data_IF_994306689370
#
_entry.id   IF_994306689370
#
_cell.length_a   1.000
_cell.length_b   1.000
_cell.length_c   1.000
_cell.angle_alpha   90.00
_cell.angle_beta   90.00
_cell.angle_gamma   90.00
#
_symmetry.space_group_name_H-M   'P 1'
#
loop_
_entity.id
_entity.type
_entity.pdbx_description
1 polymer ?
#
# COMPACT_ATOMS: atom_id res chain seq x y z
N UNK A 1 -83.20 -5.23 -79.32
CA UNK A 1 -82.34 -4.51 -79.13
C UNK A 1 -82.58 -4.04 -77.66
N UNK A 2 -82.03 -4.40 -76.51
CA UNK A 2 -81.85 -3.88 -75.13
C UNK A 2 -80.38 -4.86 -74.25
N UNK A 3 -79.39 -5.63 -75.11
CA UNK A 3 -78.46 -6.26 -74.41
C UNK A 3 -76.95 -5.86 -74.29
N UNK A 4 -76.77 -4.69 -75.71
CA UNK A 4 -75.73 -4.09 -75.97
C UNK A 4 -75.19 -2.56 -74.76
N UNK A 5 -75.96 -2.29 -73.86
CA UNK A 5 -76.03 -1.29 -73.24
C UNK A 5 -75.72 -1.29 -71.85
N UNK A 6 -75.71 -2.63 -71.48
CA UNK A 6 -74.87 -3.21 -70.00
C UNK A 6 -73.93 -3.11 -70.02
N UNK A 7 -73.57 -3.64 -71.12
CA UNK A 7 -71.97 -4.02 -71.13
C UNK A 7 -70.93 -2.83 -71.55
N UNK A 8 -71.86 -2.07 -71.71
CA UNK A 8 -70.54 -0.74 -71.63
C UNK A 8 -71.12 0.20 -70.58
N UNK A 9 -71.78 -0.10 -69.71
CA UNK A 9 -71.60 0.55 -68.53
C UNK A 9 -71.03 -0.22 -67.43
N UNK A 10 -70.52 -1.25 -67.52
CA UNK A 10 -69.49 -2.09 -66.52
C UNK A 10 -67.82 -1.76 -66.95
N UNK A 11 -67.93 -1.35 -68.50
CA UNK A 11 -66.92 -1.05 -68.60
C UNK A 11 -66.13 0.28 -68.20
N UNK A 12 -67.45 1.73 -68.52
CA UNK A 12 -67.38 2.19 -67.68
C UNK A 12 -66.55 2.70 -66.41
N UNK A 13 -67.50 1.89 -65.53
CA UNK A 13 -66.75 1.90 -63.83
C UNK A 13 -65.46 1.15 -63.56
N UNK A 14 -65.36 0.12 -63.95
CA UNK A 14 -63.83 -0.41 -63.86
C UNK A 14 -62.69 0.50 -64.39
N UNK A 15 -62.93 1.61 -65.54
CA UNK A 15 -62.16 2.44 -65.38
C UNK A 15 -62.27 3.52 -65.01
N UNK A 16 -63.04 4.00 -64.31
CA UNK A 16 -63.26 4.68 -62.98
C UNK A 16 -62.57 4.73 -61.96
N UNK A 17 -62.85 3.12 -61.59
CA UNK A 17 -62.49 3.06 -60.31
C UNK A 17 -60.90 2.21 -60.37
N UNK A 18 -60.13 2.10 -61.88
CA UNK A 18 -58.93 2.13 -61.99
C UNK A 18 -58.38 3.47 -61.66
N UNK A 19 -58.93 4.48 -62.27
CA UNK A 19 -58.48 5.97 -62.41
C UNK A 19 -58.45 6.02 -60.80
N UNK A 20 -59.46 5.80 -60.18
CA UNK A 20 -59.24 6.56 -58.57
C UNK A 20 -57.99 5.68 -57.72
N UNK A 21 -58.20 4.30 -57.99
CA UNK A 21 -56.56 3.34 -57.62
C UNK A 21 -55.23 4.13 -57.88
N UNK A 22 -55.52 4.43 -59.19
CA UNK A 22 -54.08 5.31 -59.70
C UNK A 22 -53.65 6.19 -59.07
N UNK A 23 -54.75 7.13 -58.95
CA UNK A 23 -54.77 8.45 -57.89
C UNK A 23 -54.06 8.46 -56.74
N UNK A 24 -54.97 7.88 -56.02
CA UNK A 24 -54.18 7.21 -54.78
C UNK A 24 -53.07 7.06 -54.82
N UNK A 25 -52.71 5.99 -55.37
CA UNK A 25 -51.19 5.50 -55.62
C UNK A 25 -49.98 6.94 -55.97
N UNK A 26 -50.46 7.80 -56.96
CA UNK A 26 -50.21 9.00 -57.09
C UNK A 26 -49.97 10.14 -55.82
N UNK A 27 -50.75 10.07 -55.50
CA UNK A 27 -50.99 10.98 -54.03
C UNK A 27 -50.22 9.57 -52.46
N UNK A 28 -49.05 9.13 -52.76
CA UNK A 28 -48.22 9.11 -51.28
C UNK A 28 -48.60 10.15 -50.17
N UNK A 29 -49.37 10.26 -49.31
CA UNK A 29 -49.78 10.64 -48.18
C UNK A 29 -48.04 10.28 -47.82
N UNK A 30 -47.65 11.60 -47.61
CA UNK A 30 -46.27 11.89 -47.03
C UNK A 30 -45.78 11.17 -45.81
N UNK A 31 -44.74 10.54 -46.23
CA UNK A 31 -43.76 10.33 -44.83
C UNK A 31 -42.74 11.41 -44.64
N UNK A 32 -42.83 11.88 -43.36
CA UNK A 32 -42.46 13.14 -42.99
C UNK A 32 -41.03 12.51 -43.02
N UNK A 33 -40.23 12.54 -43.92
CA UNK A 33 -38.51 12.34 -43.82
C UNK A 33 -38.30 13.58 -43.09
N UNK A 34 -37.83 13.59 -41.47
CA UNK A 34 -37.22 14.39 -40.46
C UNK A 34 -35.21 14.38 -41.48
N UNK A 35 -35.48 14.87 -42.01
CA UNK A 35 -34.06 14.68 -42.40
C UNK A 35 -32.87 15.26 -41.64
N UNK A 36 -32.39 14.34 -41.08
CA UNK A 36 -31.31 14.45 -40.08
C UNK A 36 -29.98 14.88 -39.99
N UNK A 37 -29.86 16.17 -39.92
CA UNK A 37 -28.35 17.30 -40.19
C UNK A 37 -27.45 16.04 -40.32
N UNK A 38 -26.10 16.88 -40.80
CA UNK A 38 -25.13 15.52 -41.25
C UNK A 38 -24.41 15.56 -39.85
N UNK A 39 -24.32 14.05 -39.71
CA UNK A 39 -23.69 13.18 -38.39
C UNK A 39 -22.31 13.23 -39.03
N UNK A 40 -21.38 13.71 -38.31
CA UNK A 40 -20.02 13.81 -38.22
C UNK A 40 -19.64 12.08 -37.95
N UNK A 41 -18.80 11.76 -38.65
CA UNK A 41 -18.24 10.08 -38.22
C UNK A 41 -16.97 9.99 -37.52
N UNK A 42 -17.64 9.75 -36.74
CA UNK A 42 -16.52 9.53 -35.33
C UNK A 42 -16.05 8.14 -35.11
N UNK A 43 -14.42 7.90 -35.11
CA UNK A 43 -14.11 6.95 -34.75
C UNK A 43 -14.18 6.26 -32.86
N UNK A 44 -14.71 5.29 -32.53
CA UNK A 44 -14.49 4.80 -31.11
C UNK A 44 -13.84 3.55 -30.77
N UNK A 45 -13.57 3.61 -29.31
CA UNK A 45 -13.02 2.22 -29.35
C UNK A 45 -14.29 1.88 -27.74
N UNK A 46 -13.66 0.35 -27.59
CA UNK A 46 -14.57 -0.09 -26.76
C UNK A 46 -13.54 -0.24 -25.83
N UNK A 47 -14.52 0.32 -24.25
CA UNK A 47 -13.72 0.12 -23.14
C UNK A 47 -13.58 -1.39 -22.55
N UNK A 48 -12.42 -2.03 -22.40
CA UNK A 48 -12.54 -3.23 -21.64
C UNK A 48 -11.72 -2.85 -20.05
N UNK A 49 -12.30 -4.16 -19.03
CA UNK A 49 -11.96 -3.87 -18.01
C UNK A 49 -10.31 -4.70 -18.05
N UNK A 50 -9.30 -4.16 -17.82
CA UNK A 50 -8.14 -5.17 -17.58
C UNK A 50 -7.82 -4.57 -15.98
N UNK A 51 -6.94 -5.58 -15.58
CA UNK A 51 -5.83 -5.28 -14.63
C UNK A 51 -4.72 -3.93 -14.91
N UNK A 52 -5.00 -2.77 -13.78
CA UNK A 52 -3.43 -1.78 -14.02
C UNK A 52 -2.73 -2.21 -12.81
N UNK A 53 -1.77 -2.77 -13.21
CA UNK A 53 -0.17 -2.63 -12.05
C UNK A 53 0.44 -1.65 -12.34
N UNK A 54 0.36 -0.76 -11.44
CA UNK A 54 1.43 0.38 -11.35
C UNK A 54 2.60 -0.15 -10.72
N UNK A 55 3.53 0.11 -11.32
CA UNK A 55 5.32 -0.10 -10.14
C UNK A 55 5.84 1.18 -9.77
N UNK A 56 5.74 1.50 -8.84
CA UNK A 56 6.55 2.25 -7.81
C UNK A 56 8.11 1.81 -7.20
N UNK A 57 8.76 2.97 -8.05
CA UNK A 57 10.68 2.60 -7.69
C UNK A 57 10.64 3.56 -6.31
N UNK A 58 11.34 2.99 -5.15
CA UNK A 58 11.04 3.74 -4.21
C UNK A 58 12.92 3.64 -3.69
N UNK A 59 13.23 4.57 -3.91
CA UNK A 59 14.90 4.80 -2.77
C UNK A 59 14.93 4.97 -0.93
N UNK A 60 15.90 4.54 -0.87
CA UNK A 60 16.19 4.57 0.63
C UNK A 60 17.39 4.10 0.71
N UNK A 61 17.40 4.01 2.19
CA UNK A 61 18.92 3.90 3.08
C UNK A 61 18.75 2.40 3.67
N UNK A 62 20.08 1.77 3.89
CA UNK A 62 20.23 0.66 4.70
C UNK A 62 20.49 0.94 6.38
N UNK A 63 20.11 1.18 7.40
CA UNK A 63 20.22 1.73 8.45
C UNK A 63 20.20 0.16 9.37
N UNK A 64 20.99 0.43 10.85
CA UNK A 64 20.83 -0.65 11.76
C UNK A 64 19.36 -0.23 11.90
N UNK A 65 18.71 -1.50 12.46
CA UNK A 65 17.79 -1.48 13.52
C UNK A 65 17.61 -0.68 14.50
N UNK A 66 16.71 0.46 15.07
CA UNK A 66 16.53 0.78 16.18
C UNK A 66 16.49 -0.20 17.42
N UNK A 67 17.58 0.39 18.08
CA UNK A 67 18.15 -0.35 19.53
C UNK A 67 18.84 -1.79 19.38
N UNK A 68 19.65 -2.03 17.99
CA UNK A 68 20.47 -3.08 17.66
C UNK A 68 21.79 -2.57 17.80
N UNK A 69 21.89 -1.07 17.51
CA UNK A 69 23.07 -0.50 17.59
C UNK A 69 23.42 -0.58 19.47
N UNK A 70 24.75 -1.01 19.91
CA UNK A 70 24.97 -0.95 21.44
C UNK A 70 26.21 0.07 21.40
N UNK A 71 26.36 0.87 22.37
CA UNK A 71 27.66 1.57 22.94
C UNK A 71 27.79 0.80 24.26
N UNK A 72 29.08 0.76 24.87
CA UNK A 72 29.26 0.07 25.91
C UNK A 72 30.29 1.12 26.33
N UNK A 73 30.27 1.75 27.97
CA UNK A 73 31.09 3.03 27.91
C UNK A 73 31.30 2.59 29.64
N UNK A 74 32.29 2.61 30.23
CA UNK A 74 32.56 2.13 31.57
C UNK A 74 32.55 3.23 32.29
N UNK A 75 31.63 3.24 33.52
CA UNK A 75 31.37 4.49 34.29
C UNK A 75 32.81 4.85 35.16
N UNK A 76 34.27 3.82 35.09
CA UNK A 76 34.91 3.82 35.90
C UNK A 76 36.49 3.32 35.45
N UNK A 77 37.29 4.40 35.89
CA UNK A 77 38.74 4.40 35.48
C UNK A 77 39.30 2.87 35.25
N UNK A 78 39.53 2.68 33.76
CA UNK A 78 40.07 1.19 33.86
C UNK A 78 40.83 1.21 32.88
N UNK A 79 41.74 -0.01 32.83
CA UNK A 79 42.71 -0.82 31.36
C UNK A 79 42.07 -1.51 30.92
N UNK A 80 42.67 -1.35 30.04
CA UNK A 80 42.18 -2.30 28.60
C UNK A 80 43.20 -3.76 28.79
N UNK A 81 42.98 -5.17 28.77
CA UNK A 81 44.11 -5.62 28.88
C UNK A 81 43.87 -6.53 27.85
N UNK A 82 43.01 -6.88 27.12
CA UNK A 82 43.00 -7.55 25.58
C UNK A 82 41.37 -6.89 25.40
N UNK A 83 42.15 -6.98 23.69
CA UNK A 83 40.87 -6.94 22.90
C UNK A 83 40.82 -8.03 22.01
N UNK A 84 39.65 -9.12 22.34
CA UNK A 84 39.32 -10.14 21.92
C UNK A 84 38.76 -10.40 20.91
N UNK A 85 38.53 -9.46 19.69
CA UNK A 85 37.70 -10.01 18.48
C UNK A 85 38.40 -8.48 17.55
N UNK A 86 38.19 -8.51 16.64
CA UNK A 86 38.68 -7.86 15.63
C UNK A 86 37.89 -7.11 14.86
N UNK A 87 38.08 -5.93 14.28
CA UNK A 87 36.75 -5.14 13.33
C UNK A 87 36.04 -5.78 12.29
N UNK A 88 34.86 -5.81 12.24
CA UNK A 88 34.27 -6.25 11.38
C UNK A 88 33.95 -7.93 11.66
N UNK A 89 34.32 -8.46 12.49
CA UNK A 89 34.03 -10.25 12.88
C UNK A 89 33.09 -10.12 13.54
N UNK A 90 32.28 -11.16 12.69
CA UNK A 90 31.25 -11.38 12.96
C UNK A 90 31.29 -12.02 14.90
N UNK A 91 30.08 -11.87 15.91
CA UNK A 91 30.07 -12.12 16.85
C UNK A 91 28.73 -12.71 17.49
N UNK A 92 29.09 -13.74 19.02
CA UNK A 92 27.39 -14.02 18.88
C UNK A 92 26.90 -13.52 20.60
N UNK A 93 25.77 -13.35 20.57
CA UNK A 93 25.29 -12.88 22.28
C UNK A 93 26.27 -13.38 23.57
N UNK A 94 26.78 -13.07 24.13
CA UNK A 94 27.73 -13.79 25.14
C UNK A 94 29.14 -13.82 24.88
N UNK A 95 29.19 -13.75 23.64
CA UNK A 95 30.89 -13.54 23.07
C UNK A 95 31.53 -12.46 23.98
N UNK A 96 32.83 -12.66 24.46
CA UNK A 96 33.69 -11.68 25.22
C UNK A 96 34.14 -10.93 23.79
N UNK A 97 34.58 -9.46 24.41
CA UNK A 97 34.88 -9.15 23.44
C UNK A 97 36.14 -8.31 23.54
N UNK A 98 36.06 -7.91 24.75
CA UNK A 98 36.98 -6.85 25.50
C UNK A 98 37.15 -7.70 26.82
N UNK A 99 38.61 -7.44 27.50
CA UNK A 99 39.05 -8.10 28.76
C UNK A 99 39.47 -6.19 29.52
N UNK A 100 38.94 -6.23 30.87
CA UNK A 100 39.30 -5.15 31.35
C UNK A 100 39.39 -5.29 32.85
N UNK A 101 40.42 -3.98 33.56
CA UNK A 101 40.79 -4.39 34.90
C UNK A 101 40.30 -2.81 35.73
N UNK A 102 40.25 -3.24 36.90
CA UNK A 102 40.42 -1.47 37.34
C UNK A 102 41.96 -0.76 37.60
N UNK A 103 41.85 0.27 37.18
CA UNK A 103 42.75 0.96 37.66
C UNK A 103 43.47 1.06 38.79
N UNK A 104 44.98 1.29 38.94
CA UNK A 104 44.79 1.21 40.32
C UNK A 104 44.00 1.99 41.88
N UNK A 105 44.13 3.36 40.87
CA UNK A 105 43.50 4.05 41.95
C UNK A 105 41.78 3.75 42.28
N UNK A 106 41.24 3.15 41.28
CA UNK A 106 39.87 2.35 41.12
C UNK A 106 39.73 1.19 42.13
N UNK A 107 40.47 0.60 41.84
CA UNK A 107 41.29 -0.87 42.87
C UNK A 107 41.05 -0.48 44.65
N UNK A 108 42.03 0.76 44.23
CA UNK A 108 41.87 0.92 46.27
C UNK A 108 40.84 1.76 46.42
N UNK A 109 40.19 2.72 45.72
CA UNK A 109 38.54 3.37 46.15
C UNK A 109 37.79 1.78 46.21
N UNK A 110 37.85 0.84 45.36
CA UNK A 110 36.76 -0.23 45.37
C UNK A 110 37.18 -1.14 47.07
N UNK A 111 38.33 -1.42 47.00
CA UNK A 111 38.71 -2.03 48.81
C UNK A 111 37.92 -0.81 49.71
N UNK A 112 38.55 0.13 49.71
CA UNK A 112 37.93 0.92 50.79
C UNK A 112 36.56 1.09 51.04
N UNK A 113 35.52 1.24 49.83
CA UNK A 113 34.09 1.09 49.82
C UNK A 113 33.88 -0.32 50.47
N UNK A 114 34.64 -1.43 50.19
CA UNK A 114 34.30 -3.14 50.45
C UNK A 114 34.81 -3.04 51.93
N UNK A 115 35.75 -2.17 52.41
CA UNK A 115 36.23 -2.57 53.44
C UNK A 115 34.69 -1.40 54.44
N UNK A 116 34.43 -0.46 54.26
CA UNK A 116 33.63 0.52 54.97
C UNK A 116 32.15 -0.11 54.74
N UNK A 117 31.36 -0.44 53.94
CA UNK A 117 31.05 -1.37 53.98
C UNK A 117 30.31 -2.68 55.12
N UNK A 118 31.74 -3.84 54.97
CA UNK A 118 31.85 -5.02 55.83
C UNK A 118 31.59 -4.00 57.40
N UNK A 119 32.44 -3.56 57.91
CA UNK A 119 32.38 -2.56 59.22
C UNK A 119 30.98 -2.38 59.07
N UNK A 120 30.48 -1.73 58.46
CA UNK A 120 28.78 -0.92 58.60
C UNK A 120 27.74 -1.79 59.13
N UNK A 121 28.23 -3.12 58.01
CA UNK A 121 27.06 -4.45 58.41
C UNK A 121 27.51 -5.01 59.99
N UNK A 122 29.04 -4.91 60.15
CA UNK A 122 28.86 -5.71 61.58
C UNK A 122 28.56 -4.98 62.51
N UNK A 123 28.20 -3.64 62.23
CA UNK A 123 27.98 -2.81 63.54
C UNK A 123 26.70 -2.48 63.61
N UNK A 124 25.97 -2.87 62.33
CA UNK A 124 24.38 -2.67 62.27
C UNK A 124 24.07 -4.42 62.72
N UNK A 125 25.15 -5.56 62.64
CA UNK A 125 24.33 -6.79 63.15
C UNK A 125 24.49 -6.78 64.75
N UNK A 126 25.86 -6.13 65.41
CA UNK A 126 25.80 -6.16 67.16
C UNK A 126 24.99 -5.25 67.54
N UNK A 127 24.33 -4.22 66.43
CA UNK A 127 23.37 -3.04 67.58
C UNK A 127 21.91 -3.87 67.38
N UNK A 128 22.09 -4.81 66.47
CA UNK A 128 20.32 -5.37 66.16
C UNK A 128 20.04 -6.34 67.12
N UNK A 129 21.57 -7.59 67.31
CA UNK A 129 21.40 -7.83 68.01
C UNK A 129 21.56 -7.62 69.72
N UNK A 130 21.94 -6.30 70.14
CA UNK A 130 21.57 -5.48 71.04
C UNK A 130 20.11 -5.37 71.33
N UNK A 131 19.64 -5.10 70.12
CA UNK A 131 18.03 -4.18 70.17
C UNK A 131 16.95 -5.40 70.20
N UNK A 132 17.56 -6.33 69.88
CA UNK A 132 16.36 -7.66 69.66
C UNK A 132 17.20 -8.88 70.98
N UNK A 133 16.62 -8.99 72.06
CA UNK A 133 16.42 -9.17 73.12
C UNK A 133 17.25 -10.67 72.67
#
# INVERSE_FOLDING_TARGET
>A
MKKKHIVIGSLVAVLVLGGLVWIAQRFEVGKEEKKAGPVPQVQVSKVERKTITETVIVYGSVVAQPGKTHSISIAFETRVRHVLVAPGQFVQENDPLIEIELSPGAQVQFQQAKNAAEAARKELKQTQERFNL
#
